data_IF_154855929496
#
_entry.id   IF_154855929496
#
_cell.length_a   1.000
_cell.length_b   1.000
_cell.length_c   1.000
_cell.angle_alpha   90.00
_cell.angle_beta   90.00
_cell.angle_gamma   90.00
#
_symmetry.space_group_name_H-M   'P 1'
#
loop_
_entity.id
_entity.type
_entity.pdbx_description
1 polymer ?
#
# COMPACT_ATOMS: atom_id res chain seq x y z
N UNK A 1 8.92 -50.38 20.21
CA UNK A 1 7.75 -49.78 20.49
C UNK A 1 8.02 -48.44 20.34
N UNK A 2 7.96 -47.97 18.98
CA UNK A 2 7.71 -46.43 18.09
C UNK A 2 6.43 -46.00 18.85
N UNK A 3 7.84 -44.91 19.88
CA UNK A 3 6.60 -43.32 20.25
C UNK A 3 6.37 -42.78 19.37
N UNK A 4 4.96 -42.63 19.04
CA UNK A 4 4.33 -41.92 18.14
C UNK A 4 4.46 -39.99 18.52
N UNK A 5 5.04 -39.79 17.66
CA UNK A 5 4.92 -38.08 17.10
C UNK A 5 3.47 -37.95 17.19
N UNK A 6 3.06 -37.45 18.00
CA UNK A 6 1.21 -36.96 17.22
C UNK A 6 1.43 -35.44 17.39
N UNK A 7 1.16 -35.02 16.53
CA UNK A 7 1.19 -33.71 15.63
C UNK A 7 -0.20 -33.00 16.98
N UNK A 8 0.75 -32.40 17.32
CA UNK A 8 -0.23 -31.17 17.92
C UNK A 8 -0.63 -30.46 17.28
N UNK A 9 -2.01 -30.48 16.53
CA UNK A 9 -2.67 -29.32 15.67
C UNK A 9 -3.15 -28.45 16.58
N UNK A 10 -1.68 -27.08 16.57
CA UNK A 10 -2.52 -26.10 16.50
C UNK A 10 -3.80 -25.11 16.52
N UNK A 11 -4.90 -25.25 17.29
CA UNK A 11 -5.65 -24.66 17.29
C UNK A 11 -5.36 -23.33 16.33
N UNK A 12 -5.89 -23.14 15.16
CA UNK A 12 -5.64 -21.95 14.61
C UNK A 12 -6.80 -20.47 15.07
N UNK A 13 -5.92 -20.07 15.11
CA UNK A 13 -6.61 -18.76 16.36
C UNK A 13 -7.69 -17.90 14.76
N UNK A 14 -8.60 -17.64 15.11
CA UNK A 14 -9.56 -16.84 13.89
C UNK A 14 -8.19 -16.08 13.21
N UNK A 15 -8.68 -16.46 12.16
CA UNK A 15 -7.21 -15.53 11.30
C UNK A 15 -7.75 -13.86 11.28
N UNK A 16 -7.31 -12.97 11.68
CA UNK A 16 -7.36 -11.73 11.55
C UNK A 16 -7.68 -11.61 9.87
N UNK A 17 -8.77 -10.82 9.12
CA UNK A 17 -8.85 -10.75 8.09
C UNK A 17 -9.03 -9.01 8.10
N UNK A 18 -8.51 -8.46 7.02
CA UNK A 18 -8.22 -6.99 7.00
C UNK A 18 -8.98 -7.12 5.48
N UNK A 19 -9.58 -5.94 5.31
CA UNK A 19 -9.17 -5.81 3.54
C UNK A 19 -8.96 -4.58 2.93
N UNK A 20 -8.81 -4.17 1.58
CA UNK A 20 -7.81 -2.82 1.45
C UNK A 20 -8.95 -2.68 -0.16
N UNK A 21 -9.76 -1.77 0.30
CA UNK A 21 -10.27 -1.54 -1.34
C UNK A 21 -10.22 -0.27 -2.12
N UNK A 22 -10.29 -0.15 -2.86
CA UNK A 22 -10.51 0.78 -3.96
C UNK A 22 -12.15 1.50 -3.67
N UNK A 23 -11.86 3.42 -4.24
CA UNK A 23 -12.69 4.04 -3.54
C UNK A 23 -14.00 3.87 -4.18
N UNK A 24 -13.87 3.19 -5.56
CA UNK A 24 -15.41 2.48 -6.22
C UNK A 24 -16.00 1.26 -5.70
N UNK A 25 -15.13 0.86 -5.04
CA UNK A 25 -15.16 -0.90 -4.84
C UNK A 25 -15.30 -1.63 -5.89
N UNK A 26 -14.57 -1.70 -6.37
CA UNK A 26 -14.55 -2.10 -8.17
C UNK A 26 -13.33 -3.07 -7.79
N UNK A 27 -12.24 -3.07 -6.69
CA UNK A 27 -11.17 -4.05 -6.56
C UNK A 27 -11.30 -3.98 -5.01
N UNK A 28 -10.55 -5.58 -4.94
CA UNK A 28 -10.66 -6.12 -3.05
C UNK A 28 -9.46 -6.41 -2.86
N UNK A 29 -8.24 -6.40 -2.12
CA UNK A 29 -7.45 -7.07 -1.36
C UNK A 29 -7.98 -7.78 -0.04
N UNK A 30 -7.54 -9.02 0.06
CA UNK A 30 -7.30 -9.87 1.05
C UNK A 30 -6.38 -9.72 1.96
N UNK A 31 -6.57 -9.35 3.10
CA UNK A 31 -5.06 -9.17 4.52
C UNK A 31 -5.67 -10.14 5.44
N UNK A 32 -4.12 -11.02 5.36
CA UNK A 32 -4.28 -12.11 6.58
C UNK A 32 -3.17 -11.62 7.55
N UNK A 33 -3.66 -11.74 8.74
CA UNK A 33 -3.38 -11.49 9.58
C UNK A 33 -2.72 -9.75 10.07
N UNK A 34 -2.28 -9.45 11.28
CA UNK A 34 -1.60 -8.16 11.24
C UNK A 34 -0.82 -7.84 10.38
N UNK A 35 -0.57 -6.28 10.34
CA UNK A 35 0.68 -5.67 9.37
C UNK A 35 1.52 -5.83 10.22
N UNK A 36 2.81 -6.08 9.52
CA UNK A 36 4.09 -5.97 10.13
C UNK A 36 4.84 -4.96 10.39
N UNK A 37 4.22 -3.88 9.72
CA UNK A 37 4.90 -2.52 9.15
C UNK A 37 3.93 -1.86 9.43
N UNK A 38 3.26 -0.66 9.97
CA UNK A 38 2.39 0.58 9.32
C UNK A 38 3.95 2.17 9.63
N UNK A 39 3.87 2.58 8.59
CA UNK A 39 4.59 3.72 8.52
C UNK A 39 3.88 4.79 7.72
N UNK A 40 4.27 6.23 7.62
CA UNK A 40 4.42 7.41 6.92
C UNK A 40 5.85 7.28 5.73
N UNK A 41 5.80 7.63 4.99
CA UNK A 41 6.59 7.17 3.69
C UNK A 41 6.85 8.67 3.26
N UNK A 42 8.04 9.40 3.66
CA UNK A 42 8.76 10.54 3.53
C UNK A 42 10.10 10.89 1.53
N UNK A 43 9.81 8.85 1.56
CA UNK A 43 10.97 9.47 0.62
C UNK A 43 10.06 10.25 -1.08
N UNK A 44 11.19 10.60 -1.54
CA UNK A 44 10.57 11.47 -3.03
C UNK A 44 9.27 10.43 -4.22
N UNK A 45 10.30 9.21 -4.39
CA UNK A 45 9.57 8.49 -5.21
C UNK A 45 8.20 7.52 -4.57
N UNK A 46 7.79 7.41 -3.34
CA UNK A 46 6.39 7.63 -2.67
C UNK A 46 5.65 8.27 -2.63
N UNK A 47 5.83 9.47 -2.36
CA UNK A 47 5.43 10.63 -2.12
C UNK A 47 4.43 11.09 -4.12
N UNK A 48 5.43 11.20 -4.65
CA UNK A 48 5.29 11.49 -5.96
C UNK A 48 4.75 10.52 -6.62
N UNK A 49 4.40 9.48 -6.69
CA UNK A 49 3.92 8.29 -7.35
C UNK A 49 2.15 8.60 -7.03
N UNK A 50 1.92 9.15 -5.83
CA UNK A 50 0.73 8.70 -4.98
C UNK A 50 0.65 10.52 -5.56
N UNK A 51 0.95 11.87 -5.93
CA UNK A 51 0.83 12.43 -6.01
C UNK A 51 -0.17 12.55 -7.85
N UNK A 52 1.08 11.33 -8.78
CA UNK A 52 0.37 11.82 -9.89
C UNK A 52 -0.44 10.82 -9.89
N UNK A 53 -1.08 9.67 -9.36
CA UNK A 53 -2.02 8.96 -9.07
C UNK A 53 -3.13 9.71 -8.80
N UNK A 54 -3.25 10.76 -8.00
CA UNK A 54 -3.96 11.43 -7.71
C UNK A 54 -4.60 12.60 -9.15
N UNK A 55 -3.19 13.16 -9.72
CA UNK A 55 -3.82 13.82 -10.60
C UNK A 55 -4.72 13.40 -12.09
N UNK A 56 -4.05 12.18 -12.01
CA UNK A 56 -4.77 10.99 -12.60
C UNK A 56 -6.58 10.77 -12.39
N UNK A 57 -6.81 11.09 -10.86
CA UNK A 57 -8.22 11.00 -11.11
C UNK A 57 -8.76 12.31 -10.80
N UNK A 58 -7.96 13.16 -11.30
CA UNK A 58 -8.60 14.38 -10.81
C UNK A 58 -8.89 15.09 -12.46
N UNK A 59 -7.75 14.11 -12.94
CA UNK A 59 -8.09 14.67 -14.42
C UNK A 59 -9.28 14.27 -15.13
N UNK A 60 -9.64 12.91 -14.96
CA UNK A 60 -10.62 11.98 -14.89
C UNK A 60 -11.62 12.21 -14.14
N UNK A 61 -11.87 13.06 -13.47
CA UNK A 61 -13.33 13.61 -12.43
C UNK A 61 -13.46 12.22 -11.84
N UNK A 62 -12.69 11.54 -11.27
CA UNK A 62 -12.72 10.33 -10.41
C UNK A 62 -12.42 10.82 -8.72
N UNK A 63 -13.29 10.37 -8.04
CA UNK A 63 -13.26 10.30 -6.73
C UNK A 63 -11.87 9.10 -6.51
N UNK A 64 -10.51 9.08 -5.64
CA UNK A 64 -9.84 8.17 -5.14
C UNK A 64 -9.87 8.72 -3.89
N UNK A 65 -9.12 7.09 -3.11
CA UNK A 65 -7.96 7.10 -2.03
C UNK A 65 -7.03 7.11 -2.27
N UNK A 66 -6.38 8.29 -1.87
CA UNK A 66 -4.89 9.40 -1.91
C UNK A 66 -4.10 8.36 -0.89
N UNK A 67 -2.95 7.95 -1.59
CA UNK A 67 -1.59 7.01 -0.70
C UNK A 67 -0.85 8.04 0.06
N UNK A 68 -1.23 9.55 -0.57
CA UNK A 68 -0.64 10.79 0.42
C UNK A 68 -1.34 11.50 1.41
N UNK A 69 -0.94 11.62 2.56
CA UNK A 69 -1.86 12.38 3.73
C UNK A 69 -1.61 13.75 3.66
N UNK A 70 -2.06 14.67 4.73
CA UNK A 70 -2.87 16.01 4.47
C UNK A 70 -0.92 16.46 5.15
N UNK A 71 -0.39 15.48 6.21
CA UNK A 71 1.11 16.06 6.50
C UNK A 71 2.16 16.13 4.74
N UNK A 72 1.80 15.30 3.75
CA UNK A 72 2.63 14.87 2.93
C UNK A 72 3.40 13.88 2.50
N UNK A 73 3.00 12.73 3.60
CA UNK A 73 3.83 11.05 3.35
C UNK A 73 2.84 10.98 2.47
N UNK A 74 3.50 9.42 2.08
CA UNK A 74 2.42 8.39 1.75
C UNK A 74 2.17 7.37 3.11
N UNK A 75 1.18 6.87 3.51
CA UNK A 75 0.55 5.88 4.16
C UNK A 75 0.53 5.07 4.08
N UNK A 76 1.59 4.25 4.31
CA UNK A 76 1.40 2.28 3.82
C UNK A 76 1.65 1.90 5.18
N UNK A 77 1.15 0.35 4.85
CA UNK A 77 1.24 -0.88 5.77
C UNK A 77 1.84 -1.85 4.85
N UNK A 78 2.75 -3.03 5.69
CA UNK A 78 3.48 -4.52 5.10
C UNK A 78 2.74 -5.62 5.37
N UNK A 79 2.25 -6.22 4.19
CA UNK A 79 2.14 -7.65 4.74
C UNK A 79 2.91 -8.22 4.11
N UNK A 80 2.81 -10.09 4.84
CA UNK A 80 4.07 -10.87 3.81
C UNK A 80 3.35 -10.99 2.50
N UNK A 81 3.74 -11.27 1.79
CA UNK A 81 3.45 -11.48 0.13
C UNK A 81 2.54 -12.64 0.39
N UNK A 82 2.50 -13.82 1.27
CA UNK A 82 1.84 -15.05 1.22
C UNK A 82 0.28 -14.82 2.05
N UNK A 83 0.28 -13.43 2.75
CA UNK A 83 -0.88 -13.31 3.54
C UNK A 83 -1.85 -11.70 2.76
N UNK A 84 -1.66 -11.94 0.88
CA UNK A 84 -2.10 -10.97 0.37
C UNK A 84 -3.04 -11.53 -0.83
N UNK A 85 -3.72 -11.87 -1.12
CA UNK A 85 -5.33 -12.46 -2.08
C UNK A 85 -5.76 -11.09 -2.57
N UNK A 86 -5.89 -11.16 -3.89
CA UNK A 86 -6.89 -9.91 -4.67
C UNK A 86 -7.86 -10.86 -4.64
N UNK A 87 -8.79 -10.81 -4.84
CA UNK A 87 -10.23 -10.94 -4.40
C UNK A 87 -11.36 -10.17 -4.80
N UNK A 88 -11.31 -9.67 -5.62
CA UNK A 88 -12.04 -8.71 -6.68
C UNK A 88 -10.93 -7.93 -7.34
N UNK A 89 -11.56 -7.73 -9.28
CA UNK A 89 -10.96 -6.87 -9.92
C UNK A 89 -9.36 -6.82 -10.10
N UNK A 90 -8.83 -8.00 -10.01
CA UNK A 90 -7.55 -8.26 -10.63
C UNK A 90 -6.96 -7.28 -11.78
N UNK A 91 -8.16 -7.48 -12.86
CA UNK A 91 -8.13 -6.99 -14.04
C UNK A 91 -8.01 -5.06 -14.42
N UNK A 92 -8.26 -5.14 -13.05
CA UNK A 92 -8.26 -3.55 -12.60
C UNK A 92 -6.85 -2.79 -12.64
N UNK A 93 -6.07 -3.73 -12.00
CA UNK A 93 -4.66 -3.34 -11.75
C UNK A 93 -3.55 -2.15 -12.81
N UNK A 94 -3.64 -1.68 -12.64
CA UNK A 94 -2.51 -0.57 -13.41
C UNK A 94 -0.94 -0.38 -12.83
N UNK A 95 -0.40 -0.47 -13.28
CA UNK A 95 1.33 -0.23 -13.05
C UNK A 95 1.29 1.43 -13.65
N UNK A 96 2.68 1.72 -12.17
CA UNK A 96 3.75 3.06 -12.35
C UNK A 96 4.59 3.05 -11.99
N UNK A 97 5.79 3.23 -12.57
CA UNK A 97 7.42 3.72 -12.08
C UNK A 97 7.73 5.15 -12.30
N UNK A 98 8.52 5.29 -11.08
CA UNK A 98 8.92 6.96 -10.99
C UNK A 98 9.50 7.18 -11.86
N UNK A 99 10.12 6.57 -12.29
CA UNK A 99 10.96 6.31 -14.03
C UNK A 99 11.41 5.28 -14.15
N UNK A 100 12.03 5.27 -15.71
CA UNK A 100 12.19 3.97 -16.88
C UNK A 100 12.83 2.99 -15.62
N UNK A 101 14.07 4.04 -15.54
CA UNK A 101 14.78 2.71 -14.52
C UNK A 101 14.49 2.43 -13.10
N UNK A 102 13.78 2.63 -12.89
CA UNK A 102 12.81 2.25 -11.29
C UNK A 102 13.00 0.72 -11.53
N UNK A 103 13.20 -0.25 -10.25
CA UNK A 103 12.91 -1.14 -9.78
C UNK A 103 11.49 -1.66 -9.32
N UNK A 104 11.17 -0.60 -9.06
CA UNK A 104 9.48 -0.54 -7.72
C UNK A 104 8.78 0.12 -8.87
N UNK A 105 7.43 -0.61 -8.68
CA UNK A 105 6.40 -0.91 -9.46
C UNK A 105 5.29 -0.43 -8.26
N UNK A 106 4.62 0.86 -8.51
CA UNK A 106 3.48 1.13 -7.76
C UNK A 106 1.94 0.54 -8.55
N UNK A 107 1.22 0.09 -7.61
CA UNK A 107 -0.07 0.08 -8.38
C UNK A 107 -1.39 0.64 -7.69
N UNK A 108 -2.35 1.12 -8.70
CA UNK A 108 -3.22 1.74 -9.08
C UNK A 108 -4.13 0.95 -9.69
N UNK A 109 -5.42 1.26 -9.33
CA UNK A 109 -6.72 1.25 -10.04
C UNK A 109 -7.58 1.82 -11.14
N UNK A 110 -7.15 0.80 -12.27
CA UNK A 110 -7.90 1.95 -13.78
C UNK A 110 -9.38 2.45 -13.18
N UNK A 111 -10.33 1.74 -12.55
CA UNK A 111 -11.55 2.44 -12.59
C UNK A 111 -11.71 3.53 -11.48
N UNK A 112 -10.81 3.73 -10.63
CA UNK A 112 -11.00 5.36 -9.73
C UNK A 112 -10.05 6.04 -9.62
N UNK A 113 -8.40 5.26 -9.94
CA UNK A 113 -7.32 5.81 -9.85
C UNK A 113 -6.97 5.86 -8.57
N UNK A 114 -7.43 4.84 -7.21
CA UNK A 114 -7.28 4.90 -6.10
C UNK A 114 -5.54 3.89 -6.50
N UNK A 115 -4.67 4.66 -4.94
CA UNK A 115 -3.51 4.05 -5.23
C UNK A 115 -3.63 2.75 -4.23
N UNK A 116 -3.21 1.47 -4.74
CA UNK A 116 -3.48 0.73 -3.37
C UNK A 116 -2.30 -0.60 -3.18
N UNK A 117 -1.49 -0.29 -3.94
CA UNK A 117 0.21 -0.64 -3.95
C UNK A 117 0.69 0.12 -3.71
N UNK A 118 1.52 0.62 -2.90
CA UNK A 118 2.62 1.69 -2.63
C UNK A 118 4.18 1.70 -3.27
N UNK A 119 4.54 0.26 -3.03
CA UNK A 119 5.37 -0.78 -3.69
C UNK A 119 5.60 -1.92 -4.09
N UNK A 120 6.45 -2.79 -4.91
CA UNK A 120 6.63 -3.83 -5.63
C UNK A 120 7.43 -3.72 -6.21
N UNK A 121 7.06 -4.79 -7.44
CA UNK A 121 8.48 -5.26 -8.74
C UNK A 121 9.73 -5.54 -8.15
N UNK A 122 10.51 -6.29 -8.64
CA UNK A 122 12.03 -7.01 -8.71
C UNK A 122 12.73 -6.31 -7.46
N UNK A 123 12.47 -5.06 -6.83
CA UNK A 123 13.12 -4.31 -5.58
C UNK A 123 11.82 -4.13 -4.58
N UNK A 124 11.12 -4.98 -4.74
CA UNK A 124 10.12 -4.58 -3.95
C UNK A 124 10.54 -4.72 -2.55
N UNK A 125 10.19 -4.46 -1.15
CA UNK A 125 10.70 -5.18 -0.42
C UNK A 125 10.54 -6.77 -0.17
N UNK A 126 11.80 -7.14 0.15
CA UNK A 126 11.79 -8.85 -0.02
C UNK A 126 10.66 -9.48 0.86
N UNK A 127 9.91 -10.24 0.04
CA UNK A 127 8.34 -10.71 1.05
C UNK A 127 7.50 -9.88 1.21
N UNK A 128 7.22 -8.76 1.19
CA UNK A 128 6.56 -7.89 1.58
C UNK A 128 5.88 -7.18 0.24
N UNK A 129 3.90 -6.94 0.82
CA UNK A 129 3.62 -6.12 0.22
C UNK A 129 3.10 -5.14 0.81
N UNK A 130 3.58 -3.58 0.58
CA UNK A 130 3.45 -2.38 0.73
C UNK A 130 2.01 -1.94 0.28
N UNK A 131 1.34 -2.13 1.05
CA UNK A 131 -0.62 -1.43 0.48
C UNK A 131 -0.72 -0.43 1.29
N UNK A 132 -1.68 0.85 0.43
CA UNK A 132 -1.84 1.85 0.89
C UNK A 132 -3.28 2.16 1.97
N UNK A 133 -2.15 2.41 3.06
CA UNK A 133 -2.84 2.00 4.55
C UNK A 133 -4.45 2.95 4.39
N UNK A 134 -4.68 4.16 3.56
CA UNK A 134 -6.01 4.30 3.93
C UNK A 134 -7.06 3.88 3.05
N UNK A 135 -6.62 2.72 2.16
CA UNK A 135 -7.55 1.85 1.94
C UNK A 135 -8.12 0.35 2.56
N UNK A 136 -7.23 0.06 3.73
CA UNK A 136 -7.36 -0.84 4.84
C UNK A 136 -8.57 -0.24 5.65
N UNK A 137 -9.47 -1.50 5.92
CA UNK A 137 -10.23 -1.62 7.16
C UNK A 137 -9.94 -3.23 7.68
N UNK A 138 -10.10 -2.85 9.13
CA UNK A 138 -10.06 -3.81 10.11
C UNK A 138 -11.29 -5.17 9.99
N UNK A 139 -11.34 -6.18 10.87
CA UNK A 139 -12.06 -7.11 10.59
C UNK A 139 -13.29 -6.78 11.09
N UNK A 140 -13.82 -5.71 12.16
CA UNK A 140 -14.53 -5.10 12.57
C UNK A 140 -15.52 -3.76 11.74
N UNK A 141 -14.58 -4.08 10.11
CA UNK A 141 -15.00 -3.09 9.26
C UNK A 141 -15.14 -1.24 9.64
N UNK A 142 -14.07 -1.21 10.84
CA UNK A 142 -14.14 0.38 10.90
C UNK A 142 -12.26 0.43 10.33
N UNK A 143 -11.90 1.67 9.95
CA UNK A 143 -10.68 1.73 9.23
C UNK A 143 -9.52 2.03 9.59
N UNK A 144 -8.90 1.24 9.14
CA UNK A 144 -7.01 1.47 9.62
C UNK A 144 -6.45 2.83 10.32
N UNK A 145 -6.21 3.03 11.67
CA UNK A 145 -5.82 3.80 11.56
C UNK A 145 -4.81 5.07 10.86
N UNK A 146 -4.60 5.98 10.54
CA UNK A 146 -4.15 6.68 9.86
C UNK A 146 -2.98 7.49 10.51
N UNK A 147 -3.15 7.29 11.98
CA UNK A 147 -1.51 8.04 12.44
C UNK A 147 -0.74 6.99 12.52
N UNK A 148 0.52 7.10 12.85
CA UNK A 148 1.20 6.58 13.15
C UNK A 148 2.18 7.19 14.37
N UNK A 149 2.29 7.01 15.35
CA UNK A 149 3.07 7.44 16.54
C UNK A 149 4.79 7.38 16.19
N UNK A 150 5.12 8.28 15.81
CA UNK A 150 6.43 8.99 14.68
C UNK A 150 7.41 8.29 16.33
N UNK A 151 8.19 7.21 15.92
CA UNK A 151 9.21 6.11 16.90
C UNK A 151 10.49 6.57 16.61
N UNK A 152 10.68 7.56 15.40
CA UNK A 152 11.97 7.34 14.49
C UNK A 152 12.18 8.49 13.79
N UNK A 153 12.78 9.79 13.81
CA UNK A 153 13.19 10.90 13.34
C UNK A 153 13.42 10.78 11.92
N UNK A 154 12.49 11.03 10.80
CA UNK A 154 13.40 10.92 9.35
C UNK A 154 12.73 12.37 9.28
N UNK A 155 14.04 13.05 8.19
CA UNK A 155 13.98 13.92 7.57
C UNK A 155 13.06 14.26 7.38
N UNK A 156 11.66 14.94 7.33
CA UNK A 156 11.23 15.81 5.78
C UNK A 156 11.29 16.26 4.73
N UNK A 157 11.70 15.53 3.68
CA UNK A 157 11.84 16.46 2.50
C UNK A 157 10.50 17.38 2.16
N UNK A 158 10.66 18.90 2.43
CA UNK A 158 10.14 20.04 2.26
C UNK A 158 9.54 20.12 0.69
N UNK A 159 8.19 20.28 0.19
CA UNK A 159 7.78 19.91 -1.20
C UNK A 159 9.27 21.72 -1.81
N UNK A 160 9.14 22.50 -1.48
CA UNK A 160 9.99 23.60 -1.78
C UNK A 160 11.70 22.64 -2.60
N UNK A 161 11.72 21.50 -1.59
CA UNK A 161 12.86 20.69 -1.81
C UNK A 161 12.72 20.07 -3.40
N UNK A 162 11.97 20.40 -4.03
CA UNK A 162 11.76 19.73 -4.96
C UNK A 162 11.78 20.34 -6.43
N UNK A 163 11.05 21.61 -6.53
CA UNK A 163 11.68 22.84 -7.62
C UNK A 163 13.23 22.99 -8.02
N UNK A 164 13.47 22.38 -7.48
CA UNK A 164 15.05 22.79 -7.31
C UNK A 164 16.54 21.91 -8.27
N UNK A 165 15.41 21.17 -9.11
CA UNK A 165 16.43 20.47 -9.84
C UNK A 165 16.02 19.01 -10.53
N UNK A 166 14.66 18.64 -10.55
CA UNK A 166 14.21 17.13 -11.07
C UNK A 166 13.21 17.57 -12.11
N UNK A 167 13.80 17.96 -13.54
CA UNK A 167 12.51 17.11 -14.35
C UNK A 167 11.95 16.37 -13.84
N UNK A 168 10.31 16.10 -13.71
CA UNK A 168 9.68 14.84 -13.89
C UNK A 168 9.81 14.58 -14.74
N UNK A 169 10.29 13.10 -15.45
CA UNK A 169 9.94 12.27 -16.58
C UNK A 169 9.01 11.72 -16.62
N UNK A 170 7.81 12.56 -17.10
CA UNK A 170 6.79 11.67 -17.51
C UNK A 170 6.81 10.72 -18.83
#
# INVERSE_FOLDING_TARGET
>A
GTKGLENVRRSASPTMLYKATCACKEFELELQGEPRIALNCFCNDCVVSGLYINDKAKAATKDNISSVNQEGSANLCAWANGAVTVTKGADKLCGVKCSPTSNTVRSYTSCCYTQVLIGGGDNGSPGMRLVNRATVTRPDGTPFPQEVKHGVGYKTCKRSDWDAGGSVWW
#
